data_IF_922031497818
#
_entry.id   IF_922031497818
#
_cell.length_a   1.000
_cell.length_b   1.000
_cell.length_c   1.000
_cell.angle_alpha   90.00
_cell.angle_beta   90.00
_cell.angle_gamma   90.00
#
_symmetry.space_group_name_H-M   'P 1'
#
loop_
_entity.id
_entity.type
_entity.pdbx_description
1 polymer ?
#
# COMPACT_ATOMS: atom_id res chain seq x y z
N UNK A 1 41.70 -37.00 -34.85
CA UNK A 1 40.69 -36.08 -34.75
C UNK A 1 39.87 -36.12 -33.29
N UNK A 2 40.13 -36.91 -32.65
CA UNK A 2 38.93 -37.03 -31.67
C UNK A 2 39.84 -36.47 -30.64
N UNK A 3 40.91 -36.61 -30.31
CA UNK A 3 41.14 -35.85 -29.14
C UNK A 3 41.82 -34.39 -29.04
N UNK A 4 41.58 -33.85 -30.56
CA UNK A 4 41.00 -32.43 -30.48
C UNK A 4 39.61 -31.90 -30.35
N UNK A 5 38.97 -33.10 -30.90
CA UNK A 5 37.28 -32.99 -30.15
C UNK A 5 37.21 -32.59 -29.05
N UNK A 6 37.67 -33.66 -28.45
CA UNK A 6 37.78 -33.69 -26.88
C UNK A 6 38.22 -32.69 -26.01
N UNK A 7 39.16 -31.81 -26.64
CA UNK A 7 39.58 -30.72 -25.82
C UNK A 7 38.78 -29.56 -26.05
N UNK A 8 38.58 -29.59 -27.14
CA UNK A 8 37.62 -28.15 -27.62
C UNK A 8 36.01 -28.27 -26.76
N UNK A 9 35.80 -29.23 -26.37
CA UNK A 9 34.27 -29.76 -25.67
C UNK A 9 34.75 -29.34 -24.08
N UNK A 10 35.66 -30.05 -23.77
CA UNK A 10 36.44 -29.59 -22.09
C UNK A 10 36.14 -27.73 -22.38
N UNK A 11 36.59 -27.03 -23.66
CA UNK A 11 36.82 -25.58 -23.20
C UNK A 11 35.89 -24.91 -23.24
N UNK A 12 35.09 -25.59 -23.95
CA UNK A 12 33.50 -24.91 -23.75
C UNK A 12 32.51 -25.19 -22.28
N UNK A 13 32.85 -26.42 -22.02
CA UNK A 13 32.15 -26.71 -20.96
C UNK A 13 32.45 -25.76 -20.01
N UNK A 14 34.26 -25.19 -19.79
CA UNK A 14 34.54 -24.65 -18.74
C UNK A 14 34.42 -23.24 -18.72
N UNK A 15 34.19 -22.74 -20.28
CA UNK A 15 33.44 -21.14 -20.21
C UNK A 15 32.03 -21.47 -19.99
N UNK A 16 31.39 -22.57 -20.19
CA UNK A 16 30.21 -22.04 -20.00
C UNK A 16 29.55 -22.31 -18.27
N UNK A 17 30.66 -23.31 -17.54
CA UNK A 17 30.66 -23.07 -16.29
C UNK A 17 31.23 -21.83 -15.43
N UNK A 18 31.89 -21.13 -16.07
CA UNK A 18 32.41 -19.81 -15.43
C UNK A 18 31.25 -19.11 -15.74
N UNK A 19 30.16 -18.85 -17.10
CA UNK A 19 29.56 -17.98 -17.15
C UNK A 19 28.70 -18.54 -16.55
N UNK A 20 27.91 -19.43 -16.29
CA UNK A 20 26.98 -19.53 -15.39
C UNK A 20 27.27 -18.97 -13.76
N UNK A 21 28.75 -19.52 -13.33
CA UNK A 21 28.96 -18.87 -11.99
C UNK A 21 28.83 -17.26 -12.40
N UNK A 22 29.44 -17.14 -13.14
CA UNK A 22 29.01 -15.16 -13.09
C UNK A 22 28.05 -14.88 -13.11
N UNK A 23 26.88 -14.98 -13.75
CA UNK A 23 25.84 -14.90 -14.40
C UNK A 23 25.04 -15.25 -12.64
N UNK A 24 25.16 -16.14 -11.94
CA UNK A 24 24.49 -16.37 -10.66
C UNK A 24 25.27 -15.34 -9.38
N UNK A 25 26.16 -15.25 -9.35
CA UNK A 25 27.32 -13.97 -8.71
C UNK A 25 26.57 -12.54 -9.03
N UNK A 26 26.29 -12.43 -10.27
CA UNK A 26 25.55 -11.17 -11.38
C UNK A 26 24.11 -10.85 -10.35
N UNK A 27 23.30 -11.86 -10.50
CA UNK A 27 22.01 -12.30 -9.92
C UNK A 27 22.10 -11.76 -8.57
N UNK A 28 22.53 -12.17 -7.80
CA UNK A 28 23.08 -12.27 -6.18
C UNK A 28 23.31 -10.91 -5.82
N UNK A 29 24.12 -10.07 -6.20
CA UNK A 29 24.51 -8.88 -5.98
C UNK A 29 23.54 -8.09 -6.54
N UNK A 30 22.25 -8.23 -7.80
CA UNK A 30 21.37 -7.84 -7.99
C UNK A 30 20.13 -7.87 -6.79
N UNK A 31 19.95 -9.06 -6.26
CA UNK A 31 19.04 -9.14 -5.42
C UNK A 31 19.27 -8.26 -3.96
N UNK A 32 20.81 -8.91 -3.46
CA UNK A 32 21.07 -7.57 -2.50
C UNK A 32 21.24 -6.22 -2.55
N UNK A 33 21.44 -6.25 -3.70
CA UNK A 33 21.22 -4.55 -3.86
C UNK A 33 19.53 -4.22 -3.74
N UNK A 34 18.71 -4.84 -4.69
CA UNK A 34 17.41 -4.48 -3.99
C UNK A 34 16.75 -4.80 -2.82
N UNK A 35 17.29 -5.85 -2.23
CA UNK A 35 17.24 -5.93 -0.31
C UNK A 35 17.70 -4.61 0.43
N UNK A 36 18.96 -4.26 0.07
CA UNK A 36 19.18 -2.99 1.13
C UNK A 36 18.73 -2.03 0.76
N UNK A 37 18.07 -1.54 -1.08
CA UNK A 37 17.56 -0.07 -1.33
C UNK A 37 15.71 -0.36 -0.77
N UNK A 38 15.24 -1.27 -0.69
CA UNK A 38 13.85 -1.79 -0.12
C UNK A 38 14.18 -1.28 1.61
N UNK A 39 15.03 -2.47 2.15
CA UNK A 39 15.30 -1.83 3.84
C UNK A 39 15.87 -0.65 4.12
N UNK A 40 16.80 0.27 3.46
CA UNK A 40 16.51 1.48 3.61
C UNK A 40 15.41 2.51 3.22
N UNK A 41 14.45 2.01 2.61
CA UNK A 41 13.30 2.93 2.25
C UNK A 41 12.56 2.36 3.41
N UNK A 42 12.11 1.61 3.56
CA UNK A 42 11.26 1.10 4.87
C UNK A 42 12.01 1.48 6.19
N UNK A 43 13.20 1.45 6.53
CA UNK A 43 13.65 2.51 7.45
C UNK A 43 13.37 4.22 7.57
N UNK A 44 13.23 4.57 6.26
CA UNK A 44 12.96 5.97 6.15
C UNK A 44 10.90 6.44 6.26
N UNK A 45 10.36 5.28 5.83
CA UNK A 45 9.02 5.63 5.66
C UNK A 45 7.95 5.20 6.98
N UNK A 46 8.74 3.94 8.09
CA UNK A 46 8.12 3.66 8.92
C UNK A 46 8.69 4.15 9.90
N UNK A 47 7.72 4.11 11.01
CA UNK A 47 7.94 4.35 12.11
C UNK A 47 7.02 3.45 13.36
N UNK A 48 7.61 2.38 13.87
CA UNK A 48 6.65 1.55 15.11
C UNK A 48 6.59 2.25 16.14
N UNK A 49 7.24 3.16 16.48
CA UNK A 49 7.11 3.61 17.55
C UNK A 49 5.98 4.69 17.94
N UNK A 50 6.12 5.29 16.49
CA UNK A 50 4.88 6.23 16.14
C UNK A 50 3.49 5.69 15.70
N UNK A 51 3.23 4.60 15.18
CA UNK A 51 2.62 3.79 14.58
C UNK A 51 1.87 2.92 16.17
N UNK A 52 2.74 3.05 17.39
CA UNK A 52 2.13 2.11 18.66
C UNK A 52 1.36 3.59 19.19
N UNK A 53 1.65 4.35 19.27
CA UNK A 53 1.76 5.93 20.07
C UNK A 53 -0.03 5.86 19.34
N UNK A 54 0.02 6.72 18.32
CA UNK A 54 -1.32 6.41 17.04
C UNK A 54 -2.36 5.81 17.59
N UNK A 55 -1.72 4.56 17.55
CA UNK A 55 -2.84 3.17 17.77
C UNK A 55 -3.29 3.55 18.94
N UNK A 56 -2.93 3.54 20.31
CA UNK A 56 -3.30 3.74 21.52
C UNK A 56 -3.76 5.04 21.60
N UNK A 57 -3.72 6.02 21.08
CA UNK A 57 -4.39 7.45 20.96
C UNK A 57 -5.93 7.51 19.93
N UNK A 58 -5.72 6.94 19.05
CA UNK A 58 -6.72 6.58 18.24
C UNK A 58 -8.14 5.62 18.98
N UNK A 59 -7.39 4.56 19.72
CA UNK A 59 -8.47 3.78 20.62
C UNK A 59 -8.87 4.48 21.75
N UNK A 60 -8.87 5.27 22.54
CA UNK A 60 -9.05 6.09 23.34
C UNK A 60 -9.80 6.75 23.30
N UNK A 61 -11.41 6.87 23.91
CA UNK A 61 -12.35 7.79 23.77
C UNK A 61 -12.40 9.20 23.50
N UNK A 62 -11.66 9.51 24.54
CA UNK A 62 -11.08 11.28 24.88
C UNK A 62 -10.56 11.73 23.90
N UNK A 63 -9.93 11.04 23.06
CA UNK A 63 -9.27 11.26 21.48
C UNK A 63 -10.21 11.48 20.36
N UNK A 64 -11.62 11.16 20.79
CA UNK A 64 -12.27 10.66 19.45
C UNK A 64 -12.55 12.13 18.60
N UNK A 65 -13.00 13.18 19.11
CA UNK A 65 -13.01 14.58 18.79
C UNK A 65 -11.85 14.49 17.87
N UNK A 66 -10.48 15.10 18.67
CA UNK A 66 -9.13 15.20 17.99
C UNK A 66 -9.04 14.23 16.59
N UNK A 67 -9.45 13.13 17.19
CA UNK A 67 -8.86 12.36 15.88
C UNK A 67 -10.25 12.70 14.31
N UNK A 68 -11.57 12.74 14.86
CA UNK A 68 -12.56 13.19 13.90
C UNK A 68 -11.98 14.49 13.04
N UNK A 69 -11.66 15.41 14.08
CA UNK A 69 -11.19 16.62 13.19
C UNK A 69 -9.67 16.74 12.29
N UNK A 70 -9.23 15.90 12.23
CA UNK A 70 -7.85 15.18 11.78
C UNK A 70 -8.04 14.04 10.54
N UNK A 71 -9.37 13.21 10.50
CA UNK A 71 -9.63 12.60 9.66
C UNK A 71 -10.66 13.29 8.64
N UNK A 72 -11.99 13.69 8.92
CA UNK A 72 -12.38 14.20 8.06
C UNK A 72 -12.66 15.11 7.40
N UNK A 73 -11.43 15.65 7.00
CA UNK A 73 -11.05 16.85 5.83
C UNK A 73 -10.38 15.84 4.81
N UNK A 74 -9.84 14.59 4.94
CA UNK A 74 -9.73 14.06 4.03
C UNK A 74 -10.61 12.84 3.45
N UNK A 75 -11.70 12.58 4.14
CA UNK A 75 -12.83 11.83 3.93
C UNK A 75 -13.37 12.94 2.96
N UNK A 76 -14.02 13.98 3.16
CA UNK A 76 -14.81 15.51 2.71
C UNK A 76 -13.82 16.31 1.48
N UNK A 77 -12.54 15.64 1.45
CA UNK A 77 -11.57 15.69 0.13
C UNK A 77 -12.11 14.50 -1.42
N UNK A 78 -11.93 13.05 -0.27
CA UNK A 78 -12.39 12.10 -1.54
C UNK A 78 -13.53 11.96 -2.14
N UNK A 79 -14.66 12.48 -1.06
CA UNK A 79 -16.27 12.55 -1.22
C UNK A 79 -16.34 13.88 -2.53
N UNK A 80 -15.70 14.93 -2.41
CA UNK A 80 -16.41 16.28 -3.26
C UNK A 80 -16.39 15.83 -4.28
N UNK A 81 -16.18 15.38 -5.77
CA UNK A 81 -16.72 14.94 -6.88
C UNK A 81 -17.15 13.21 -6.88
N UNK A 82 -17.31 12.79 -5.87
CA UNK A 82 -18.16 11.31 -6.05
C UNK A 82 -19.20 11.07 -5.45
N UNK A 83 -19.89 10.40 -6.60
CA UNK A 83 -21.47 9.35 -5.16
C UNK A 83 -20.36 8.34 -4.21
N UNK A 84 -21.26 8.67 -3.27
CA UNK A 84 -20.98 7.97 -2.27
C UNK A 84 -20.79 6.04 -1.68
N UNK A 85 -22.09 5.76 -3.02
CA UNK A 85 -22.56 4.31 -2.74
C UNK A 85 -21.34 3.56 -3.79
N UNK A 86 -20.74 4.50 -4.48
CA UNK A 86 -19.45 4.31 -5.62
C UNK A 86 -18.26 3.68 -4.55
N UNK A 87 -18.25 4.65 -3.62
CA UNK A 87 -17.25 4.33 -3.15
C UNK A 87 -17.36 3.28 -1.53
N UNK A 88 -18.89 3.44 -1.01
CA UNK A 88 -18.83 2.55 0.18
C UNK A 88 -20.29 1.98 -0.02
N UNK A 89 -20.08 0.50 -0.95
CA UNK A 89 -21.06 0.15 -1.63
C UNK A 89 -22.44 -0.34 -0.62
N UNK A 90 -23.42 -0.11 -1.29
CA UNK A 90 -24.74 -0.46 -0.20
C UNK A 90 -25.19 -1.12 0.56
N UNK A 91 -24.59 -2.65 0.07
CA UNK A 91 -24.63 -3.70 0.78
C UNK A 91 -23.95 -4.00 2.33
N UNK A 92 -22.75 -2.89 2.09
CA UNK A 92 -22.05 -2.87 3.43
C UNK A 92 -22.60 -1.96 4.61
N UNK A 93 -23.74 -0.95 3.94
CA UNK A 93 -24.58 -0.23 4.94
C UNK A 93 -25.09 -0.85 6.24
N UNK A 94 -24.87 0.12 7.18
CA UNK A 94 -25.86 -0.96 8.32
C UNK A 94 -27.20 -0.76 8.05
N UNK A 95 -28.13 -1.20 8.39
CA UNK A 95 -29.18 -1.96 8.57
C UNK A 95 -30.41 -0.23 8.15
N UNK A 96 -30.73 0.17 7.63
CA UNK A 96 -31.74 1.80 7.81
C UNK A 96 -33.07 1.46 8.80
N UNK A 97 -32.69 2.43 9.76
CA UNK A 97 -34.34 1.92 10.68
C UNK A 97 -35.15 2.82 9.93
N UNK A 98 -36.60 2.29 10.62
CA UNK A 98 -37.77 2.88 9.40
C UNK A 98 -38.21 3.92 9.71
N UNK A 99 -37.72 4.69 10.67
CA UNK A 99 -37.64 6.60 10.67
C UNK A 99 -36.62 7.67 9.83
N UNK A 100 -35.39 6.87 9.41
CA UNK A 100 -34.61 7.39 8.84
C UNK A 100 -35.22 7.54 7.43
N UNK A 101 -34.71 8.92 6.87
CA UNK A 101 -34.92 9.23 5.80
C UNK A 101 -33.29 8.50 4.87
N UNK A 102 -33.54 8.46 3.64
CA UNK A 102 -32.50 8.19 2.49
C UNK A 102 -31.00 9.47 2.87
N UNK A 103 -30.85 10.29 3.01
CA UNK A 103 -30.10 11.05 3.16
C UNK A 103 -29.44 10.96 4.76
N UNK A 104 -30.56 11.09 5.49
CA UNK A 104 -30.06 10.57 7.16
C UNK A 104 -29.37 9.40 6.98
N UNK A 105 -29.62 8.36 6.80
CA UNK A 105 -28.97 6.88 6.53
C UNK A 105 -27.61 7.15 5.95
N UNK A 106 -27.36 7.59 4.61
CA UNK A 106 -26.39 7.93 3.69
C UNK A 106 -25.16 8.76 5.10
N UNK A 107 -25.52 10.33 5.52
CA UNK A 107 -25.13 10.91 6.11
C UNK A 107 -24.34 10.17 7.32
N UNK A 108 -25.49 9.00 7.92
CA UNK A 108 -25.08 8.23 9.08
C UNK A 108 -23.82 7.40 8.80
N UNK A 109 -23.78 6.97 7.65
CA UNK A 109 -22.94 5.86 6.43
C UNK A 109 -21.63 6.67 6.60
N UNK A 110 -21.45 7.73 6.31
CA UNK A 110 -20.47 8.68 6.27
C UNK A 110 -20.03 9.41 6.84
N UNK A 111 -20.75 9.07 8.63
CA UNK A 111 -20.08 9.25 9.32
C UNK A 111 -19.24 7.95 10.09
N UNK A 112 -20.00 6.76 10.10
CA UNK A 112 -19.34 5.62 10.36
C UNK A 112 -18.14 4.76 9.59
N UNK A 113 -17.84 5.35 8.22
CA UNK A 113 -16.79 5.51 7.96
C UNK A 113 -15.67 6.09 8.53
N UNK A 114 -15.60 7.61 9.13
CA UNK A 114 -14.77 8.27 9.35
C UNK A 114 -14.28 7.74 10.71
N UNK A 115 -14.95 6.72 11.56
CA UNK A 115 -14.82 6.07 12.70
C UNK A 115 -13.49 4.99 12.18
N UNK A 116 -13.46 4.43 11.28
CA UNK A 116 -12.46 3.45 10.76
C UNK A 116 -11.13 4.00 11.48
N UNK A 117 -11.05 3.13 12.24
CA UNK A 117 -9.46 2.93 13.47
C UNK A 117 -8.06 2.93 12.08
N UNK A 118 -8.32 1.98 11.20
CA UNK A 118 -6.67 1.43 10.36
C UNK A 118 -6.95 2.72 9.61
N UNK A 119 -7.85 3.43 9.00
CA UNK A 119 -8.03 4.75 8.31
C UNK A 119 -7.46 5.62 8.38
N UNK A 120 -7.62 6.01 10.11
CA UNK A 120 -7.38 7.05 10.84
C UNK A 120 -6.06 6.91 10.75
N UNK A 121 -5.44 5.80 11.77
CA UNK A 121 -3.88 5.59 11.39
C UNK A 121 -3.03 5.25 10.25
N UNK A 122 -3.82 5.14 9.40
CA UNK A 122 -2.79 5.28 7.89
C UNK A 122 -3.18 7.06 7.78
N UNK A 123 -3.90 7.77 7.66
CA UNK A 123 -4.22 9.25 7.55
C UNK A 123 -2.96 9.90 8.60
N UNK A 124 -2.94 9.28 9.56
CA UNK A 124 -2.00 10.60 10.59
C UNK A 124 -0.93 9.84 10.20
N UNK A 125 -0.53 8.85 10.20
CA UNK A 125 0.72 8.18 9.77
C UNK A 125 1.36 9.19 8.53
N UNK A 126 0.52 9.39 7.52
CA UNK A 126 1.13 10.36 6.13
C UNK A 126 0.93 11.26 6.63
N UNK A 127 0.48 12.34 7.40
CA UNK A 127 0.17 13.41 7.86
C UNK A 127 2.02 14.05 8.66
N UNK A 128 2.82 12.65 8.66
CA UNK A 128 4.14 12.74 9.46
C UNK A 128 4.86 11.86 8.93
N UNK A 129 4.84 11.91 7.44
CA UNK A 129 5.85 11.45 6.48
C UNK A 129 6.07 10.22 6.47
N UNK A 130 4.79 9.06 7.24
CA UNK A 130 5.32 7.68 7.28
C UNK A 130 3.96 6.90 6.85
N UNK A 131 4.28 5.69 7.12
CA UNK A 131 3.39 4.72 6.92
C UNK A 131 3.51 3.82 7.89
N UNK A 132 2.22 2.95 7.34
CA UNK A 132 2.38 1.68 8.69
C UNK A 132 2.96 0.50 7.97
N UNK A 133 3.91 -0.29 8.91
CA UNK A 133 5.35 -1.06 9.24
C UNK A 133 4.52 -1.91 8.17
N UNK A 134 3.31 -3.06 8.28
CA UNK A 134 2.26 -3.82 6.90
C UNK A 134 2.14 -2.75 5.36
N UNK A 135 2.06 -2.21 5.67
CA UNK A 135 1.47 -1.47 4.34
C UNK A 135 2.79 -1.40 3.40
N UNK A 136 4.16 -0.87 4.26
CA UNK A 136 5.36 -0.59 3.72
C UNK A 136 5.80 -2.47 3.22
N UNK A 137 5.87 -3.79 3.92
CA UNK A 137 5.91 -4.70 3.85
C UNK A 137 4.82 -5.08 2.28
N UNK A 138 3.89 -4.77 2.19
CA UNK A 138 2.94 -4.89 1.04
C UNK A 138 3.83 -4.42 -0.41
N UNK A 139 3.90 -3.34 0.01
CA UNK A 139 4.36 -1.99 -0.95
C UNK A 139 5.50 -2.84 -2.00
N UNK A 140 6.77 -2.97 -0.81
CA UNK A 140 8.57 -3.23 -1.33
C UNK A 140 8.36 -5.04 -1.67
N UNK A 141 7.01 -5.91 -1.39
CA UNK A 141 7.11 -7.12 -2.02
C UNK A 141 6.59 -7.09 -3.41
N UNK A 142 6.32 -6.10 -4.42
CA UNK A 142 5.95 -5.39 -5.29
C UNK A 142 7.24 -5.86 -6.04
N UNK A 143 7.57 -7.32 -6.95
CA UNK A 143 8.13 -7.40 -8.04
C UNK A 143 7.09 -7.63 -9.66
N UNK A 144 8.31 -7.35 -10.11
CA UNK A 144 7.54 -7.14 -11.77
C UNK A 144 7.57 -8.78 -12.13
N UNK A 145 7.87 -9.88 -11.33
CA UNK A 145 7.82 -11.00 -11.64
C UNK A 145 6.83 -11.90 -10.51
N UNK A 146 6.28 -11.20 -9.44
CA UNK A 146 4.99 -11.32 -8.67
C UNK A 146 4.03 -10.86 -8.35
N UNK A 147 2.86 -11.38 -9.42
CA UNK A 147 1.84 -10.74 -9.37
C UNK A 147 1.15 -10.75 -7.76
N UNK A 148 0.27 -9.92 -7.52
CA UNK A 148 -0.21 -9.70 -5.98
C UNK A 148 0.22 -9.82 -4.79
N UNK A 149 0.99 -8.74 -4.55
CA UNK A 149 1.40 -8.27 -2.80
C UNK A 149 1.18 -6.47 -2.62
N UNK A 150 0.27 -6.17 -3.54
CA UNK A 150 -0.50 -5.16 -3.65
C UNK A 150 -0.77 -4.73 -2.30
N UNK A 151 -1.02 -3.35 -1.69
CA UNK A 151 -1.78 -3.28 -0.53
C UNK A 151 -3.15 -3.52 -0.54
N UNK A 152 -3.90 -4.64 0.05
CA UNK A 152 -5.40 -5.04 -0.66
C UNK A 152 -5.92 -3.37 0.42
N UNK A 153 -6.57 -3.11 -0.15
CA UNK A 153 -7.93 -2.22 -0.07
C UNK A 153 -9.33 -2.96 0.04
N UNK A 154 -9.61 -3.21 1.35
CA UNK A 154 -11.28 -3.92 1.39
C UNK A 154 -12.16 -3.18 0.79
N UNK A 155 -12.29 -2.04 0.26
CA UNK A 155 -12.86 -1.06 -0.44
C UNK A 155 -12.42 0.03 -1.28
N UNK A 156 -13.58 0.57 -2.35
CA UNK A 156 -13.00 1.58 -3.27
C UNK A 156 -12.27 2.83 -2.36
N UNK A 157 -13.48 3.20 -1.03
CA UNK A 157 -13.28 3.94 -0.24
C UNK A 157 -11.53 4.01 0.73
N UNK A 158 -11.22 2.73 1.40
CA UNK A 158 -10.08 2.39 1.71
C UNK A 158 -8.88 2.82 0.36
N UNK A 159 -9.12 2.35 -0.61
CA UNK A 159 -8.09 2.73 -2.11
C UNK A 159 -7.77 4.07 -2.20
N UNK A 160 -8.70 4.83 -1.96
CA UNK A 160 -8.95 6.68 -2.25
C UNK A 160 -7.96 6.60 -0.86
N UNK A 161 -7.91 6.31 0.15
CA UNK A 161 -7.48 6.39 1.44
C UNK A 161 -6.07 6.35 1.33
N UNK A 162 -5.64 5.10 0.54
CA UNK A 162 -4.13 4.90 0.67
C UNK A 162 -3.48 6.10 -1.02
N UNK A 163 -4.69 6.74 -1.79
CA UNK A 163 -3.77 7.47 -2.70
C UNK A 163 -3.85 8.94 -2.08
N UNK A 164 -4.75 8.98 -1.15
CA UNK A 164 -4.36 10.00 -0.59
C UNK A 164 -3.22 10.15 0.32
N UNK A 165 -2.92 9.10 0.92
CA UNK A 165 -1.84 8.83 1.94
C UNK A 165 -0.39 9.16 0.58
N UNK A 166 -0.72 8.61 -0.06
CA UNK A 166 0.39 8.42 -1.22
C UNK A 166 0.88 9.86 -1.56
N UNK A 167 -0.01 10.54 -2.15
CA UNK A 167 0.17 11.94 -2.49
C UNK A 167 0.39 12.86 -1.13
N UNK A 168 -0.21 12.66 0.12
CA UNK A 168 0.72 13.22 0.97
C UNK A 168 1.65 13.22 1.81
N UNK A 169 2.80 11.85 1.18
CA UNK A 169 4.32 11.76 1.43
C UNK A 169 4.65 12.08 -0.02
N UNK A 170 4.20 12.39 -0.76
CA UNK A 170 4.32 12.69 -2.04
C UNK A 170 5.12 14.36 -1.62
N UNK A 171 4.20 15.24 -1.60
CA UNK A 171 4.59 16.48 -0.69
C UNK A 171 5.48 16.49 -0.03
N UNK A 172 5.62 15.47 1.10
CA UNK A 172 6.65 15.41 2.08
C UNK A 172 8.20 15.32 1.76
N UNK A 173 8.59 15.10 -0.11
CA UNK A 173 9.44 14.58 -0.45
C UNK A 173 9.51 12.96 -0.62
N UNK A 174 8.82 12.36 -0.37
CA UNK A 174 8.84 10.62 -0.41
C UNK A 174 7.99 9.93 -1.49
N UNK A 175 8.65 10.31 -2.45
CA UNK A 175 8.47 9.71 -3.64
C UNK A 175 8.26 8.61 -4.25
N UNK A 176 9.68 7.47 -4.24
CA UNK A 176 10.10 6.71 -4.76
C UNK A 176 9.33 5.54 -4.53
N UNK A 177 8.46 5.02 -3.90
CA UNK A 177 7.59 3.29 -3.96
C UNK A 177 6.78 3.29 -3.24
N UNK A 178 5.86 4.09 -2.45
CA UNK A 178 4.42 3.62 -2.29
C UNK A 178 3.20 3.28 -3.44
N UNK A 179 3.34 1.74 -3.78
CA UNK A 179 2.58 1.54 -4.42
C UNK A 179 1.14 1.08 -3.83
N UNK A 180 0.05 1.79 -3.95
CA UNK A 180 -1.22 1.42 -3.80
C UNK A 180 -2.07 0.44 -4.38
N UNK A 181 -3.37 0.44 -4.12
CA UNK A 181 -4.41 -0.28 -4.90
C UNK A 181 -5.79 0.18 -5.94
N UNK A 182 -5.48 -0.70 -6.85
CA UNK A 182 -6.17 -0.17 -8.00
C UNK A 182 -7.94 -0.19 -7.90
N UNK A 183 -8.16 0.97 -8.34
CA UNK A 183 -9.48 1.14 -7.82
C UNK A 183 -10.50 0.54 -8.94
N UNK A 184 -11.06 -0.74 -8.70
CA UNK A 184 -11.55 -2.00 -9.68
C UNK A 184 -13.12 -1.97 -8.27
N UNK A 185 -14.15 -2.00 -8.79
CA UNK A 185 -15.52 -2.51 -8.80
C UNK A 185 -15.51 -2.99 -7.49
N UNK A 186 -14.53 -3.96 -6.91
CA UNK A 186 -14.84 -4.58 -5.79
C UNK A 186 -13.49 -4.22 -4.73
N UNK A 187 -12.70 -3.20 -4.61
CA UNK A 187 -11.71 -3.01 -4.22
C UNK A 187 -10.55 -4.35 -4.53
N UNK A 188 -9.40 -3.92 -5.32
CA UNK A 188 -8.67 -4.48 -5.59
C UNK A 188 -8.76 -5.73 -6.37
N UNK A 189 -9.29 -5.36 -7.75
CA UNK A 189 -9.66 -6.38 -8.92
C UNK A 189 -9.20 -5.60 -10.08
N UNK A 190 -8.46 -5.67 -10.91
CA UNK A 190 -7.53 -5.33 -12.37
C UNK A 190 -6.40 -4.59 -12.41
N UNK A 191 -5.44 -5.35 -12.90
CA UNK A 191 -4.36 -4.82 -13.42
C UNK A 191 -4.27 -3.84 -14.05
N UNK A 192 -3.02 -2.90 -13.74
CA UNK A 192 -2.41 -1.51 -14.46
C UNK A 192 -2.48 -0.63 -13.32
N UNK A 193 -1.21 -0.33 -12.85
CA UNK A 193 -0.24 0.82 -12.41
C UNK A 193 0.29 1.73 -12.45
N UNK A 194 -0.36 3.49 -12.92
CA UNK A 194 0.11 4.49 -13.31
C UNK A 194 0.78 5.50 -12.25
N UNK A 195 2.31 5.88 -11.74
CA UNK A 195 2.19 7.12 -11.67
C UNK A 195 3.47 7.22 -12.57
#
# INVERSE_FOLDING_TARGET
MELVIAVILVIILFVKINSDKEAKRSACERFDEKQRKISEWKARVTDRNLERQLKAFIQNPENKETVSMTVSPVYDSIWRDKDFSDLFPKDRWCRRKDDWTLEYHEQVQRELCKMNTENALRIMMAKRGKILDYDADRSSSYSQNVMASGISADSPLTAYVLIWCAKELEKQGIGNRFVVPSIGKYGAGGLHWEL
#
